data_IF_945287890109
#
_entry.id   IF_945287890109
#
_cell.length_a   1.000
_cell.length_b   1.000
_cell.length_c   1.000
_cell.angle_alpha   90.00
_cell.angle_beta   90.00
_cell.angle_gamma   90.00
#
_symmetry.space_group_name_H-M   'P 1'
#
loop_
_entity.id
_entity.type
_entity.pdbx_description
1 polymer ?
#
# COMPACT_ATOMS: atom_id res chain seq x y z
N UNK A 1 21.31 20.31 -0.42
CA UNK A 1 19.76 19.45 0.11
C UNK A 1 19.19 19.05 -1.33
N UNK A 2 19.75 18.06 -1.52
CA UNK A 2 19.17 17.08 -2.91
C UNK A 2 17.63 17.09 -3.49
N UNK A 3 16.93 18.01 -3.67
CA UNK A 3 15.89 18.01 -4.02
C UNK A 3 15.06 17.37 -5.14
N UNK A 4 16.35 16.78 -5.79
CA UNK A 4 16.46 15.93 -6.86
C UNK A 4 15.85 14.74 -7.51
N UNK A 5 15.10 14.49 -6.26
CA UNK A 5 13.88 13.15 -6.25
C UNK A 5 12.70 13.71 -7.12
N UNK A 6 12.27 14.73 -5.80
CA UNK A 6 11.00 15.95 -5.99
C UNK A 6 10.81 16.11 -7.46
N UNK A 7 12.18 17.13 -7.76
CA UNK A 7 12.35 17.25 -9.43
C UNK A 7 11.91 16.16 -10.27
N UNK A 8 12.35 15.02 -10.04
CA UNK A 8 12.50 14.04 -11.00
C UNK A 8 10.86 13.65 -11.42
N UNK A 9 9.94 13.82 -9.79
CA UNK A 9 8.37 13.38 -9.69
C UNK A 9 7.79 14.64 -10.75
N UNK A 10 8.14 16.16 -10.63
CA UNK A 10 7.36 17.06 -11.19
C UNK A 10 7.92 17.05 -12.57
N UNK A 11 9.06 16.55 -13.11
CA UNK A 11 9.57 16.51 -14.79
C UNK A 11 8.57 15.34 -15.23
N UNK A 12 8.87 14.03 -14.69
CA UNK A 12 8.07 12.97 -15.03
C UNK A 12 6.60 13.02 -15.05
N UNK A 13 6.09 13.60 -14.11
CA UNK A 13 4.45 13.69 -13.68
C UNK A 13 4.22 12.12 -13.96
N UNK A 14 4.60 11.33 -12.77
CA UNK A 14 4.03 9.85 -12.94
C UNK A 14 2.75 9.15 -12.72
N UNK A 15 1.98 8.86 -13.41
CA UNK A 15 0.66 8.09 -13.38
C UNK A 15 0.96 7.06 -12.04
N UNK A 16 0.12 7.55 -10.92
CA UNK A 16 0.32 6.20 -9.76
C UNK A 16 -1.08 6.27 -9.84
N UNK A 17 -1.37 4.74 -10.03
CA UNK A 17 -2.79 3.91 -9.50
C UNK A 17 -3.12 3.55 -8.29
N UNK A 18 -4.12 4.16 -7.54
CA UNK A 18 -4.23 4.43 -6.09
C UNK A 18 -5.33 3.47 -6.08
N UNK A 19 -5.30 2.22 -5.32
CA UNK A 19 -6.54 1.11 -5.08
C UNK A 19 -6.40 2.00 -3.24
N UNK A 20 -6.93 3.23 -2.92
CA UNK A 20 -7.00 3.66 -1.62
C UNK A 20 -7.94 3.31 -0.63
N UNK A 21 -8.12 3.48 0.85
CA UNK A 21 -9.33 3.57 1.08
C UNK A 21 -10.43 4.59 1.24
N UNK A 22 -11.56 5.08 1.56
CA UNK A 22 -12.23 6.11 1.10
C UNK A 22 -12.07 7.00 2.29
N UNK A 23 -11.51 6.83 3.62
CA UNK A 23 -10.87 7.66 4.52
C UNK A 23 -10.16 9.02 3.87
N UNK A 24 -9.22 8.34 3.23
CA UNK A 24 -7.63 9.06 2.87
C UNK A 24 -7.64 9.45 1.23
N UNK A 25 -8.65 9.09 0.61
CA UNK A 25 -8.32 9.05 -1.21
C UNK A 25 -8.05 10.37 -1.39
N UNK A 26 -9.30 11.11 -0.87
CA UNK A 26 -8.96 12.81 -1.31
C UNK A 26 -7.55 13.32 -1.03
N UNK A 27 -7.34 12.64 0.22
CA UNK A 27 -6.14 13.54 1.02
C UNK A 27 -4.99 12.80 -0.02
N UNK A 28 -4.80 11.48 -0.47
CA UNK A 28 -4.03 11.03 -1.26
C UNK A 28 -3.74 11.69 -2.82
N UNK A 29 -5.14 11.80 -3.44
CA UNK A 29 -4.69 12.41 -4.37
C UNK A 29 -4.63 13.61 -4.72
N UNK A 30 -4.62 14.46 -3.63
CA UNK A 30 -4.24 15.87 -3.46
C UNK A 30 -2.53 16.23 -3.15
N UNK A 31 -2.51 14.82 -2.39
CA UNK A 31 -0.69 15.53 -2.11
C UNK A 31 -0.23 14.53 -3.60
N UNK A 32 -0.53 13.70 -3.77
CA UNK A 32 0.30 13.38 -5.01
C UNK A 32 0.43 14.15 -6.27
N UNK A 33 -0.94 14.71 -6.31
CA UNK A 33 -1.01 16.20 -7.49
C UNK A 33 0.05 17.60 -6.45
N UNK A 34 0.15 17.51 -5.39
CA UNK A 34 1.19 18.50 -5.01
C UNK A 34 2.39 18.49 -4.60
N UNK A 35 3.09 17.08 -5.14
CA UNK A 35 4.20 16.22 -5.07
C UNK A 35 4.81 16.31 -6.49
N UNK A 36 3.97 16.69 -7.69
CA UNK A 36 4.04 17.18 -9.36
C UNK A 36 3.63 15.53 -10.10
N UNK A 37 3.07 14.61 -9.29
CA UNK A 37 2.60 13.46 -9.84
C UNK A 37 0.88 13.33 -10.39
N UNK A 38 0.57 12.40 -11.19
CA UNK A 38 -0.83 12.25 -11.68
C UNK A 38 -1.59 11.31 -10.69
N UNK A 39 -2.54 11.10 -9.90
CA UNK A 39 -2.90 10.10 -9.49
C UNK A 39 -4.22 9.63 -9.95
N UNK A 40 -4.77 8.63 -10.11
CA UNK A 40 -5.67 7.92 -10.39
C UNK A 40 -6.27 6.76 -9.74
N UNK A 41 -8.09 6.96 -9.32
CA UNK A 41 -8.18 6.61 -8.15
C UNK A 41 -9.20 5.53 -8.27
N UNK A 42 -8.86 4.35 -9.76
CA UNK A 42 -10.08 3.38 -10.52
C UNK A 42 -10.34 2.10 -9.56
N UNK A 43 -11.15 2.01 -8.75
CA UNK A 43 -11.23 1.24 -7.67
C UNK A 43 -11.84 -0.07 -8.54
N UNK A 44 -12.83 0.42 -9.22
CA UNK A 44 -13.56 -1.14 -10.13
C UNK A 44 -12.97 -2.22 -10.37
N UNK A 45 -13.28 -3.21 -10.26
CA UNK A 45 -12.83 -4.53 -10.58
C UNK A 45 -12.60 -4.95 -12.04
N UNK A 46 -13.88 -4.27 -12.89
CA UNK A 46 -13.67 -4.27 -14.54
C UNK A 46 -12.68 -3.37 -14.93
N UNK A 47 -11.92 -2.23 -14.38
CA UNK A 47 -11.37 -1.59 -14.33
C UNK A 47 -9.32 -1.31 -13.90
N UNK A 48 -9.83 -1.83 -12.70
CA UNK A 48 -8.73 -2.18 -11.81
C UNK A 48 -7.10 -2.19 -12.64
N UNK A 49 -7.42 -3.52 -13.15
CA UNK A 49 -6.08 -4.25 -13.80
C UNK A 49 -5.72 -3.39 -15.05
N UNK A 50 -6.32 -3.27 -16.14
CA UNK A 50 -6.41 -2.53 -17.28
C UNK A 50 -5.46 -0.92 -16.65
N UNK A 51 -6.27 -0.09 -15.74
CA UNK A 51 -5.23 1.09 -15.28
C UNK A 51 -4.36 0.83 -15.06
N UNK A 52 -3.52 -0.12 -13.77
CA UNK A 52 -2.96 -0.76 -13.31
C UNK A 52 -1.49 -1.12 -14.08
N UNK A 53 -1.92 -2.23 -15.68
CA UNK A 53 -1.12 -1.40 -17.01
C UNK A 53 -0.47 -0.19 -17.27
N UNK A 54 -1.23 0.46 -17.44
CA UNK A 54 -0.93 1.95 -17.99
C UNK A 54 -0.29 2.51 -16.70
N UNK A 55 -0.17 2.61 -15.60
CA UNK A 55 0.61 3.31 -14.41
C UNK A 55 2.22 3.07 -14.07
N UNK A 56 2.87 4.29 -14.09
CA UNK A 56 3.93 4.26 -13.72
C UNK A 56 4.14 3.69 -12.21
N UNK A 57 3.18 3.84 -11.08
CA UNK A 57 3.26 2.84 -10.00
C UNK A 57 1.76 3.17 -9.73
N UNK A 58 1.74 1.83 -8.45
CA UNK A 58 0.41 1.25 -7.92
C UNK A 58 0.50 1.31 -6.31
N UNK A 59 -0.18 1.77 -5.85
CA UNK A 59 -0.64 1.69 -4.55
C UNK A 59 -1.60 1.08 -4.09
N UNK A 60 -1.52 0.04 -3.30
CA UNK A 60 -2.66 -0.83 -2.71
C UNK A 60 -2.61 -0.61 -1.20
N UNK A 61 -3.99 0.05 -0.91
CA UNK A 61 -3.87 -0.10 0.69
C UNK A 61 -5.19 -0.73 1.07
N UNK A 62 -5.34 -1.34 2.38
CA UNK A 62 -6.30 -2.27 2.65
C UNK A 62 -6.86 -1.62 3.71
N UNK A 63 -6.93 -0.27 4.19
CA UNK A 63 -7.89 0.34 4.77
C UNK A 63 -9.13 -0.16 4.29
N UNK A 64 -10.21 0.32 5.13
CA UNK A 64 -12.26 0.23 4.74
C UNK A 64 -12.25 -0.90 4.32
N UNK A 65 -12.04 -2.42 4.66
CA UNK A 65 -11.91 -3.21 3.47
C UNK A 65 -13.08 -3.47 2.76
N UNK A 66 -13.42 -3.87 2.11
CA UNK A 66 -15.04 -4.32 1.08
C UNK A 66 -14.42 -5.61 -0.09
N UNK A 67 -15.15 -6.65 -0.24
CA UNK A 67 -14.40 -7.62 -0.34
C UNK A 67 -14.40 -7.45 -2.25
N UNK A 68 -15.30 -6.51 -2.55
CA UNK A 68 -14.79 -6.16 -4.06
C UNK A 68 -13.37 -5.04 -4.03
N UNK A 69 -13.05 -4.72 -2.75
CA UNK A 69 -11.56 -4.15 -2.95
C UNK A 69 -10.61 -4.85 -2.92
N UNK A 70 -10.97 -6.01 -2.44
CA UNK A 70 -9.82 -7.36 -2.58
C UNK A 70 -9.82 -7.77 -3.94
N UNK A 71 -11.05 -8.35 -4.51
CA UNK A 71 -10.79 -8.50 -6.01
C UNK A 71 -10.13 -7.53 -6.94
N UNK A 72 -10.19 -6.26 -6.62
CA UNK A 72 -9.78 -4.92 -7.52
C UNK A 72 -7.96 -5.35 -7.21
N UNK A 73 -7.44 -5.15 -5.98
CA UNK A 73 -6.24 -5.36 -5.32
C UNK A 73 -5.82 -6.93 -5.98
N UNK A 74 -6.13 -7.70 -5.90
CA UNK A 74 -5.60 -8.69 -6.56
C UNK A 74 -5.44 -8.84 -7.84
N UNK A 75 -6.34 -8.08 -8.79
CA UNK A 75 -6.46 -8.40 -10.38
C UNK A 75 -5.10 -7.32 -10.49
N UNK A 76 -5.00 -6.14 -9.87
CA UNK A 76 -4.19 -4.83 -9.96
C UNK A 76 -2.68 -5.61 -9.42
N UNK A 77 -2.44 -6.55 -8.48
CA UNK A 77 -1.04 -7.19 -7.93
C UNK A 77 -0.40 -8.55 -9.69
N UNK A 78 -1.99 -9.34 -9.97
CA UNK A 78 -1.78 -9.83 -10.69
C UNK A 78 -1.52 -9.72 -12.36
N UNK A 79 -1.66 -8.16 -12.87
CA UNK A 79 -1.78 -7.17 -14.00
C UNK A 79 -0.39 -6.81 -13.33
N UNK A 80 -0.02 -6.44 -12.89
CA UNK A 80 1.24 -5.40 -12.44
C UNK A 80 2.43 -5.42 -13.29
N UNK A 81 2.89 -4.74 -14.15
CA UNK A 81 4.05 -4.68 -15.17
C UNK A 81 5.48 -4.54 -14.23
N UNK A 82 6.41 -4.71 -14.61
CA UNK A 82 7.72 -4.85 -13.36
C UNK A 82 7.75 -2.77 -13.13
N UNK A 83 7.32 -2.68 -12.11
CA UNK A 83 6.79 -1.64 -12.03
C UNK A 83 7.14 -1.52 -10.09
N UNK A 84 6.57 0.06 -9.59
CA UNK A 84 6.95 0.16 -7.86
C UNK A 84 5.44 -0.02 -7.81
N UNK A 85 5.13 -1.61 -7.40
CA UNK A 85 3.97 -1.77 -6.25
C UNK A 85 3.89 -1.55 -4.71
N UNK A 86 3.54 -0.79 -4.41
CA UNK A 86 3.44 -0.57 -2.83
C UNK A 86 2.19 -1.02 -2.35
N UNK A 87 1.99 -2.16 -1.10
CA UNK A 87 1.34 -2.66 -0.81
C UNK A 87 1.07 -1.71 1.06
N UNK A 88 0.06 -0.77 1.73
CA UNK A 88 0.37 -0.73 3.26
C UNK A 88 -1.42 -1.54 3.16
N UNK A 89 -0.59 -2.35 4.35
CA UNK A 89 -1.64 -3.54 4.95
C UNK A 89 -2.92 -3.13 6.09
N UNK A 90 -3.26 -1.70 5.79
CA UNK A 90 -3.64 -0.64 6.80
C UNK A 90 -4.59 -1.80 7.70
N UNK A 91 -4.19 -1.94 9.14
CA UNK A 91 -5.02 -2.81 10.39
C UNK A 91 -5.11 -4.58 9.87
N UNK A 92 -4.30 -4.95 8.91
CA UNK A 92 -3.04 -6.93 9.13
C UNK A 92 -3.76 -7.05 10.50
N UNK A 93 -3.26 -6.35 11.57
CA UNK A 93 -3.70 -7.32 12.72
C UNK A 93 -4.93 -7.36 13.29
N UNK A 94 -5.52 -7.01 12.91
CA UNK A 94 -7.30 -6.29 13.64
C UNK A 94 -8.18 -8.34 13.31
N UNK A 95 -8.19 -8.93 12.62
CA UNK A 95 -8.58 -9.98 12.45
C UNK A 95 -7.72 -10.66 10.93
N UNK A 96 -7.61 -12.40 11.59
CA UNK A 96 -7.21 -13.02 10.59
C UNK A 96 -7.62 -13.10 9.10
N UNK A 97 -8.72 -12.54 8.47
CA UNK A 97 -9.54 -12.14 7.62
C UNK A 97 -8.33 -10.84 6.98
N UNK A 98 -8.55 -10.01 7.40
CA UNK A 98 -7.35 -8.73 7.14
C UNK A 98 -5.65 -9.38 6.64
N UNK A 99 -5.60 -9.94 7.52
CA UNK A 99 -4.28 -10.95 7.49
C UNK A 99 -4.54 -12.11 6.45
N UNK A 100 -4.96 -12.52 6.09
CA UNK A 100 -5.23 -13.56 4.73
C UNK A 100 -5.24 -13.03 3.32
N UNK A 101 -5.67 -12.07 3.59
CA UNK A 101 -5.57 -10.92 2.18
C UNK A 101 -4.50 -9.96 1.93
N UNK A 102 -3.82 -9.78 3.04
CA UNK A 102 -2.66 -9.03 3.08
C UNK A 102 -1.30 -9.89 2.59
N UNK A 103 -1.74 -11.61 3.10
CA UNK A 103 -0.83 -12.59 2.72
C UNK A 103 -0.64 -12.77 1.34
N UNK A 104 -2.01 -13.19 0.25
CA UNK A 104 -2.31 -13.95 -0.44
C UNK A 104 -1.72 -12.34 -1.52
N UNK A 105 -1.88 -10.99 -1.33
CA UNK A 105 -1.36 -10.10 -2.00
C UNK A 105 0.65 -9.94 -2.02
N UNK A 106 0.80 -10.45 -1.24
CA UNK A 106 2.64 -10.25 -0.82
C UNK A 106 3.00 -11.74 -1.95
N UNK A 107 2.28 -13.13 -1.76
CA UNK A 107 2.43 -14.37 -2.66
C UNK A 107 2.32 -14.18 -3.97
N UNK A 108 1.25 -13.55 -4.23
CA UNK A 108 2.27 -12.68 -5.52
C UNK A 108 3.16 -12.68 -6.14
N UNK A 109 4.18 -11.95 -5.59
CA UNK A 109 5.59 -11.68 -5.71
C UNK A 109 5.46 -10.24 -6.69
N UNK A 110 4.30 -9.55 -6.60
CA UNK A 110 4.32 -8.06 -7.41
C UNK A 110 4.67 -6.89 -6.23
N UNK A 111 4.54 -7.40 -5.16
CA UNK A 111 4.50 -6.13 -4.12
C UNK A 111 6.33 -5.91 -3.75
N UNK A 112 6.53 -5.04 -4.26
CA UNK A 112 8.05 -3.99 -4.51
C UNK A 112 8.28 -3.43 -2.97
N UNK A 113 7.17 -2.52 -2.68
CA UNK A 113 7.32 -2.16 -1.43
C UNK A 113 6.33 -2.09 -0.52
N UNK A 114 6.14 -2.65 0.83
CA UNK A 114 5.88 -2.82 1.90
C UNK A 114 5.59 -2.00 3.14
N UNK A 115 4.60 -0.76 2.86
CA UNK A 115 5.08 0.02 3.87
C UNK A 115 3.67 -0.21 5.30
N UNK A 116 4.54 -0.40 6.59
CA UNK A 116 3.69 -1.06 7.81
C UNK A 116 4.12 0.06 8.98
N UNK A 117 3.68 0.05 10.19
CA UNK A 117 4.12 0.42 11.65
C UNK A 117 4.21 -0.90 12.02
N UNK A 118 4.91 -0.59 13.08
CA UNK A 118 5.26 -2.44 14.04
C UNK A 118 4.27 -2.80 14.75
N UNK A 119 3.20 -2.32 14.69
CA UNK A 119 2.19 -2.90 14.87
C UNK A 119 1.18 -3.99 14.20
N UNK A 120 1.06 -3.09 12.65
CA UNK A 120 0.86 -4.10 11.33
C UNK A 120 2.31 -5.11 10.91
N UNK A 121 3.16 -4.95 11.19
CA UNK A 121 4.63 -5.87 10.74
C UNK A 121 4.25 -7.22 11.84
N UNK A 122 3.91 -6.87 13.37
CA UNK A 122 4.05 -7.50 13.86
C UNK A 122 2.70 -8.61 13.65
N UNK A 123 1.48 -8.11 13.68
CA UNK A 123 0.14 -8.50 12.74
C UNK A 123 0.50 -9.54 11.37
N UNK A 124 1.20 -8.87 10.34
CA UNK A 124 1.78 -9.43 9.34
C UNK A 124 2.34 -10.94 9.59
N UNK A 125 3.36 -10.93 10.77
CA UNK A 125 4.40 -11.96 11.27
C UNK A 125 3.53 -12.73 12.24
N UNK A 126 1.95 -12.66 12.58
CA UNK A 126 1.29 -13.12 13.67
C UNK A 126 2.15 -12.81 15.03
N UNK A 127 2.64 -12.57 15.31
CA UNK A 127 3.21 -12.43 16.72
C UNK A 127 2.55 -11.74 17.70
N UNK A 128 2.62 -11.66 18.54
CA UNK A 128 1.42 -11.74 20.19
C UNK A 128 1.70 -10.43 19.83
N UNK A 129 0.76 -9.33 20.58
CA UNK A 129 0.72 -7.66 20.85
C UNK A 129 0.23 -7.08 19.22
N UNK A 130 0.06 -7.58 18.23
CA UNK A 130 0.02 -6.91 16.86
C UNK A 130 -1.45 -6.46 16.79
N UNK A 131 -2.67 -6.11 18.01
CA UNK A 131 -3.78 -5.84 17.99
C UNK A 131 -4.13 -4.58 18.49
N UNK A 132 -4.13 -3.50 18.34
CA UNK A 132 -4.86 -2.29 18.60
C UNK A 132 -4.84 -1.07 17.91
N UNK A 133 -5.40 -1.21 16.79
CA UNK A 133 -5.95 0.16 15.74
C UNK A 133 -4.49 0.33 14.96
N UNK A 134 -4.91 1.67 14.45
CA UNK A 134 -3.73 2.25 13.96
C UNK A 134 -3.06 3.37 14.64
N UNK A 135 -3.81 3.44 15.97
CA UNK A 135 -3.17 3.85 17.31
C UNK A 135 -2.29 2.96 17.86
N UNK A 136 -0.94 2.39 17.25
CA UNK A 136 -0.24 2.14 17.95
C UNK A 136 0.37 2.38 19.29
N UNK A 137 1.45 1.86 20.33
CA UNK A 137 1.99 2.42 21.65
C UNK A 137 3.32 3.88 20.63
N UNK A 138 3.18 4.50 21.79
CA UNK A 138 4.10 5.23 21.30
C UNK A 138 5.42 5.11 20.20
N UNK A 139 6.24 5.80 19.70
CA UNK A 139 7.42 5.94 18.53
C UNK A 139 8.06 4.07 18.93
N UNK A 140 7.95 3.32 18.29
CA UNK A 140 8.19 2.13 18.08
C UNK A 140 10.08 2.55 17.81
N UNK A 141 11.24 1.97 18.67
CA UNK A 141 12.45 2.37 18.86
C UNK A 141 13.53 1.96 17.05
N UNK A 142 13.70 2.79 16.25
CA UNK A 142 14.02 2.16 15.21
C UNK A 142 14.69 0.99 15.13
N UNK A 143 15.56 0.14 15.94
CA UNK A 143 16.16 -0.95 16.15
C UNK A 143 15.08 -1.89 16.16
N UNK A 144 13.80 -1.75 16.80
CA UNK A 144 12.82 -2.86 16.51
C UNK A 144 12.06 -3.19 15.16
N UNK A 145 12.02 -1.44 14.59
CA UNK A 145 11.45 -1.85 12.65
C UNK A 145 12.01 -2.53 12.43
N UNK A 146 13.44 -1.89 11.94
CA UNK A 146 14.46 -2.67 11.60
C UNK A 146 14.36 -4.18 11.37
N UNK A 147 14.77 -5.06 13.22
CA UNK A 147 14.24 -6.22 12.94
C UNK A 147 13.13 -6.81 12.83
N UNK A 148 11.94 -6.27 12.52
CA UNK A 148 11.04 -6.58 12.06
C UNK A 148 11.15 -6.19 10.37
N UNK A 149 11.10 -5.14 10.03
CA UNK A 149 11.13 -5.47 8.83
C UNK A 149 12.01 -6.42 7.82
N UNK A 150 13.48 -6.91 8.51
CA UNK A 150 14.60 -7.95 7.90
C UNK A 150 13.27 -9.44 8.06
N UNK A 151 12.09 -9.49 8.73
CA UNK A 151 11.87 -10.86 8.77
C UNK A 151 10.08 -10.71 8.15
N UNK A 152 9.60 -9.78 7.26
CA UNK A 152 8.88 -10.13 6.29
C UNK A 152 9.23 -10.43 5.03
#
# INVERSE_FOLDING_TARGET
MEYTRLEQVRAMRPLIHCISNVVSANDCANLALAVGASPVMAHAPQEAAYITTQAQATVLNLGTPVEEKWTSCMACAQAAPPHPLVLDPVGVGASPWRRGWARRLLDTGAVTLLRVNAGEARGLLGLAGGGQGVDGPAATARAEGVALARTL
#
